data_IF_240595420612
#
_entry.id   IF_240595420612
#
_cell.length_a   1.000
_cell.length_b   1.000
_cell.length_c   1.000
_cell.angle_alpha   90.00
_cell.angle_beta   90.00
_cell.angle_gamma   90.00
#
_symmetry.space_group_name_H-M   'P 1'
#
loop_
_entity.id
_entity.type
_entity.pdbx_description
1 polymer ?
#
# COMPACT_ATOMS: atom_id res chain seq x y z
N UNK A 1 13.89 -40.49 0.08
CA UNK A 1 12.63 -39.52 -0.35
C UNK A 1 12.61 -39.54 1.95
N UNK A 2 13.65 -39.65 2.68
CA UNK A 2 13.29 -39.35 4.15
C UNK A 2 13.65 -37.93 4.69
N UNK A 3 13.63 -37.05 3.74
CA UNK A 3 14.47 -35.94 4.64
C UNK A 3 12.80 -34.34 4.72
N UNK A 4 12.39 -35.07 4.58
CA UNK A 4 11.08 -34.66 4.91
C UNK A 4 10.27 -33.86 6.00
N UNK A 5 10.47 -35.05 6.88
CA UNK A 5 10.12 -35.45 8.11
C UNK A 5 10.38 -35.32 9.44
N UNK A 6 11.71 -34.22 9.07
CA UNK A 6 12.31 -33.59 10.66
C UNK A 6 11.99 -32.25 10.41
N UNK A 7 11.99 -31.84 9.50
CA UNK A 7 11.60 -29.93 9.35
C UNK A 7 10.28 -29.61 9.62
N UNK A 8 9.16 -30.94 10.11
CA UNK A 8 8.00 -29.84 9.85
C UNK A 8 7.99 -30.63 11.80
N UNK A 9 8.40 -31.27 12.56
CA UNK A 9 8.89 -31.04 14.12
C UNK A 9 9.53 -30.36 14.68
N UNK A 10 10.45 -29.51 14.01
CA UNK A 10 11.36 -28.73 14.69
C UNK A 10 10.43 -27.26 14.71
N UNK A 11 9.69 -26.94 13.37
CA UNK A 11 8.79 -25.64 13.16
C UNK A 11 7.55 -25.45 14.85
N UNK A 12 6.93 -26.79 14.74
CA UNK A 12 5.87 -27.24 15.61
C UNK A 12 6.77 -26.96 17.19
N UNK A 13 7.74 -27.03 17.40
CA UNK A 13 8.26 -27.14 18.73
C UNK A 13 8.85 -25.14 19.20
N UNK A 14 8.95 -24.78 17.94
CA UNK A 14 9.26 -23.14 17.87
C UNK A 14 7.88 -22.61 18.09
N UNK A 15 6.83 -22.86 17.44
CA UNK A 15 5.44 -22.29 17.52
C UNK A 15 5.02 -22.63 18.82
N UNK A 16 5.36 -24.44 19.40
CA UNK A 16 4.49 -24.06 20.88
C UNK A 16 5.63 -23.34 22.39
N UNK A 17 6.69 -22.99 22.06
CA UNK A 17 7.59 -22.34 22.71
C UNK A 17 7.11 -20.77 22.83
N UNK A 18 6.63 -20.40 21.63
CA UNK A 18 6.80 -18.70 21.27
C UNK A 18 4.66 -19.26 22.32
N UNK A 19 3.63 -19.71 21.94
CA UNK A 19 2.85 -19.82 22.15
C UNK A 19 2.93 -19.62 24.32
N UNK A 20 4.25 -20.42 24.49
CA UNK A 20 3.91 -20.51 26.38
C UNK A 20 4.65 -19.34 26.67
N UNK A 21 5.59 -18.84 26.18
CA UNK A 21 6.07 -17.35 26.30
C UNK A 21 5.04 -16.16 26.25
N UNK A 22 3.82 -16.16 25.34
CA UNK A 22 3.10 -15.19 25.27
C UNK A 22 1.77 -15.46 26.50
N UNK A 23 1.75 -16.76 26.11
CA UNK A 23 0.35 -16.64 27.60
C UNK A 23 1.08 -16.81 28.76
N UNK A 24 2.76 -17.11 29.00
CA UNK A 24 3.28 -16.61 30.30
C UNK A 24 3.17 -15.01 30.94
N UNK A 25 3.78 -13.81 29.03
CA UNK A 25 3.12 -12.92 29.30
C UNK A 25 1.98 -12.27 29.40
N UNK A 26 0.98 -12.61 28.82
CA UNK A 26 -0.05 -12.36 28.88
C UNK A 26 -0.61 -12.56 30.57
N UNK A 27 -0.46 -13.43 31.30
CA UNK A 27 -0.79 -13.91 32.83
C UNK A 27 -0.12 -12.93 33.50
N UNK A 28 0.95 -12.40 32.86
CA UNK A 28 1.96 -11.70 33.70
C UNK A 28 0.98 -9.68 34.04
N UNK A 29 0.36 -9.63 32.46
CA UNK A 29 0.30 -8.36 32.06
C UNK A 29 -1.43 -8.70 32.41
N UNK A 30 -2.22 -9.95 32.84
CA UNK A 30 -3.22 -9.92 33.15
C UNK A 30 -3.35 -9.69 34.72
N UNK A 31 -2.27 -10.25 35.18
CA UNK A 31 -2.08 -9.81 37.21
C UNK A 31 -1.59 -8.15 37.06
N UNK A 32 -0.85 -7.72 36.15
CA UNK A 32 -0.45 -6.48 35.87
C UNK A 32 -2.25 -5.22 36.14
N UNK A 33 -2.35 -5.64 35.13
CA UNK A 33 -4.30 -4.99 34.68
C UNK A 33 -4.95 -5.04 35.71
N UNK A 34 -5.12 -6.35 36.43
CA UNK A 34 -6.36 -6.65 37.17
C UNK A 34 -6.13 -7.30 38.81
N UNK A 35 -5.16 -7.14 39.32
CA UNK A 35 -4.26 -7.05 40.34
C UNK A 35 -5.37 -6.25 41.17
N UNK A 36 -6.30 -6.68 42.14
CA UNK A 36 -6.69 -5.32 43.13
C UNK A 36 -5.95 -4.11 43.46
N UNK A 37 -6.33 -3.04 43.82
CA UNK A 37 -5.33 -2.70 45.00
C UNK A 37 -5.91 -2.86 46.13
N UNK A 38 -5.37 -3.76 46.70
CA UNK A 38 -5.56 -4.65 47.86
C UNK A 38 -6.50 -3.88 48.78
N UNK A 39 -7.30 -3.16 49.36
CA UNK A 39 -8.12 -2.56 50.33
C UNK A 39 -7.26 -2.95 51.25
N UNK A 40 -6.81 -2.06 52.14
CA UNK A 40 -6.23 -2.61 53.78
C UNK A 40 -8.11 -2.77 54.57
N UNK A 41 -8.16 -3.78 54.20
CA UNK A 41 -9.42 -4.14 55.16
C UNK A 41 -9.02 -4.37 56.63
N UNK A 42 -10.09 -3.47 57.79
CA UNK A 42 -9.57 -3.46 58.91
C UNK A 42 -9.13 -4.78 59.77
N UNK A 43 -8.24 -5.41 59.80
CA UNK A 43 -8.39 -6.33 60.84
C UNK A 43 -6.84 -6.10 61.49
N UNK A 44 -6.54 -6.09 62.64
CA UNK A 44 -5.32 -5.49 63.36
C UNK A 44 -5.36 -6.80 64.13
N UNK A 45 -4.31 -7.48 63.55
CA UNK A 45 -3.60 -8.71 64.06
C UNK A 45 -2.32 -8.58 64.62
N UNK A 46 -2.01 -9.01 65.66
CA UNK A 46 -0.77 -8.78 66.39
C UNK A 46 0.55 -9.81 66.30
N UNK A 47 1.51 -9.43 64.81
CA UNK A 47 2.62 -9.77 64.73
C UNK A 47 3.35 -9.26 63.79
N UNK A 48 4.58 -8.96 64.06
CA UNK A 48 5.69 -8.82 62.83
C UNK A 48 5.66 -7.69 61.63
N UNK A 49 6.40 -6.70 61.61
CA UNK A 49 7.12 -6.21 60.84
C UNK A 49 7.38 -6.18 59.28
N UNK A 50 5.96 -6.11 58.62
CA UNK A 50 6.21 -6.08 57.20
C UNK A 50 6.03 -4.91 56.83
N UNK A 51 7.07 -3.86 56.00
CA UNK A 51 7.13 -3.30 55.07
C UNK A 51 7.98 -3.82 53.75
N UNK A 52 7.50 -4.19 52.74
CA UNK A 52 6.83 -3.22 51.68
C UNK A 52 6.22 -3.59 50.37
N UNK A 53 4.89 -4.10 50.53
CA UNK A 53 3.96 -4.48 49.61
C UNK A 53 4.20 -3.48 48.28
N UNK A 54 4.29 -2.01 49.02
CA UNK A 54 4.39 -0.96 47.93
C UNK A 54 5.60 -0.52 47.08
N UNK A 55 6.34 -1.12 47.31
CA UNK A 55 7.78 -1.83 46.67
C UNK A 55 8.01 -2.51 46.07
N UNK A 56 7.10 -3.68 46.12
CA UNK A 56 6.84 -4.72 44.78
C UNK A 56 6.00 -4.20 43.55
N UNK A 57 4.58 -3.71 44.39
CA UNK A 57 4.27 -2.79 43.00
C UNK A 57 4.79 -1.75 42.48
N UNK A 58 5.30 -0.86 42.95
CA UNK A 58 6.38 0.27 42.23
C UNK A 58 7.55 -0.44 41.65
N UNK A 59 8.15 -1.44 41.87
CA UNK A 59 9.24 -2.26 40.75
C UNK A 59 8.61 -2.66 39.80
N UNK A 60 7.42 -3.59 40.08
CA UNK A 60 7.15 -4.19 38.65
C UNK A 60 6.29 -2.78 37.78
N UNK A 61 5.92 -1.45 38.24
CA UNK A 61 5.62 -0.66 37.13
C UNK A 61 6.69 -0.14 36.75
N UNK A 62 7.83 0.22 37.17
CA UNK A 62 9.67 0.52 36.84
C UNK A 62 9.76 -0.31 35.58
N UNK A 63 9.07 -1.31 35.18
CA UNK A 63 9.63 -1.98 34.25
C UNK A 63 8.35 -2.02 33.27
N UNK A 64 7.14 -2.48 33.21
CA UNK A 64 6.02 -2.58 32.92
C UNK A 64 5.46 -1.39 32.02
N UNK A 65 5.63 0.02 32.43
CA UNK A 65 5.51 1.09 31.74
C UNK A 65 6.02 1.49 30.34
N UNK A 66 7.42 1.61 31.11
CA UNK A 66 8.87 2.00 29.91
C UNK A 66 8.74 0.87 29.07
N UNK A 67 8.07 -0.37 29.43
CA UNK A 67 8.27 -1.48 28.44
C UNK A 67 7.12 -1.47 27.26
N UNK A 68 5.85 -0.97 27.64
CA UNK A 68 4.41 -0.79 27.32
C UNK A 68 4.63 0.14 26.24
N UNK A 69 5.16 1.34 26.90
CA UNK A 69 5.52 2.56 26.06
C UNK A 69 5.84 2.11 25.16
N UNK A 70 7.84 1.68 24.81
CA UNK A 70 8.18 1.43 23.93
C UNK A 70 7.47 0.14 22.83
N UNK A 71 6.94 -0.50 23.81
CA UNK A 71 5.88 -1.70 22.33
C UNK A 71 5.33 -1.00 21.90
N UNK A 72 4.29 -0.32 22.64
CA UNK A 72 3.29 0.45 21.42
C UNK A 72 3.61 1.86 21.29
N UNK A 73 4.63 2.27 20.93
CA UNK A 73 5.38 3.37 20.04
C UNK A 73 6.04 2.76 18.58
N UNK A 74 6.74 1.53 19.03
CA UNK A 74 7.33 1.13 18.34
C UNK A 74 6.70 0.00 16.84
N UNK A 75 5.32 -0.41 17.64
CA UNK A 75 4.67 -0.96 16.86
C UNK A 75 4.20 0.23 15.67
N UNK A 76 3.26 1.15 16.45
CA UNK A 76 2.92 2.31 15.60
C UNK A 76 3.39 2.90 14.48
N UNK A 77 4.54 3.02 15.27
CA UNK A 77 5.64 3.59 14.44
C UNK A 77 6.27 2.60 12.90
N UNK A 78 6.35 0.94 13.25
CA UNK A 78 6.48 0.50 12.47
C UNK A 78 4.91 0.39 10.91
N UNK A 79 3.86 0.36 11.68
CA UNK A 79 2.68 0.28 11.02
C UNK A 79 2.94 1.09 10.20
N UNK A 80 3.08 3.08 10.45
CA UNK A 80 2.98 3.83 10.13
C UNK A 80 3.95 4.10 8.79
N UNK A 81 5.49 3.37 9.30
CA UNK A 81 6.39 3.88 8.03
C UNK A 81 5.70 2.80 6.96
N UNK A 82 5.64 1.98 7.41
CA UNK A 82 5.30 0.33 6.19
C UNK A 82 4.06 1.60 4.79
N UNK A 83 2.50 2.08 6.30
CA UNK A 83 1.52 2.12 5.14
C UNK A 83 2.31 3.73 3.98
N UNK A 84 3.36 4.11 4.66
CA UNK A 84 3.72 5.15 3.82
C UNK A 84 4.43 4.91 2.82
N UNK A 85 5.38 4.12 2.84
CA UNK A 85 6.30 3.20 2.19
C UNK A 85 5.49 2.49 0.92
N UNK A 86 4.28 1.91 1.50
CA UNK A 86 3.21 1.58 0.50
C UNK A 86 2.47 2.26 -0.54
N UNK A 87 2.12 3.22 0.24
CA UNK A 87 1.68 4.39 -0.68
C UNK A 87 2.24 5.54 -1.26
N UNK A 88 3.90 5.74 -0.83
CA UNK A 88 4.68 6.44 -1.84
C UNK A 88 4.68 5.32 -2.91
N UNK A 89 5.28 4.12 -2.84
CA UNK A 89 5.96 2.93 -3.96
C UNK A 89 4.48 3.20 -4.73
N UNK A 90 2.95 2.93 -4.49
CA UNK A 90 1.92 3.14 -5.30
C UNK A 90 2.28 4.40 -6.29
N UNK A 91 1.95 5.40 -5.45
CA UNK A 91 1.97 7.09 -6.41
C UNK A 91 3.12 7.34 -7.51
N UNK A 92 4.40 6.67 -6.71
CA UNK A 92 5.43 7.06 -7.88
C UNK A 92 5.62 5.58 -8.66
N UNK A 93 5.47 4.76 -8.59
CA UNK A 93 5.88 4.10 -9.24
C UNK A 93 4.35 2.91 -9.79
N UNK A 94 3.63 2.29 -9.43
CA UNK A 94 2.81 1.60 -9.78
C UNK A 94 1.64 2.07 -10.68
N UNK A 95 0.96 3.22 -9.81
CA UNK A 95 0.24 4.39 -10.50
C UNK A 95 0.81 4.83 -11.29
N UNK A 96 1.28 5.55 -12.28
CA UNK A 96 2.31 6.13 -13.69
C UNK A 96 2.05 4.78 -14.37
N UNK A 97 2.67 3.30 -13.75
CA UNK A 97 3.21 2.58 -14.75
C UNK A 97 1.92 1.66 -15.18
N UNK A 98 0.77 1.91 -14.66
CA UNK A 98 -0.70 1.03 -15.12
C UNK A 98 -1.29 2.21 -16.12
N UNK A 99 -1.29 3.65 -15.39
CA UNK A 99 -1.32 4.48 -16.85
C UNK A 99 -0.83 4.80 -18.08
N UNK A 100 0.39 4.24 -18.11
CA UNK A 100 1.51 4.78 -19.38
C UNK A 100 1.22 3.00 -19.97
N UNK A 101 0.89 1.92 -19.20
CA UNK A 101 0.48 0.87 -20.07
C UNK A 101 -0.81 0.64 -20.90
N UNK A 102 -1.52 1.47 -19.97
CA UNK A 102 -3.19 1.35 -20.89
C UNK A 102 -3.07 2.44 -21.86
N UNK A 103 -2.14 3.40 -21.51
CA UNK A 103 -2.53 4.71 -23.02
C UNK A 103 -1.59 3.90 -24.22
N UNK A 104 -0.54 3.33 -23.74
CA UNK A 104 0.36 2.58 -24.58
C UNK A 104 -1.00 1.36 -25.58
N UNK A 105 -1.60 0.69 -24.60
CA UNK A 105 -2.46 -0.24 -25.87
C UNK A 105 -3.12 0.39 -26.02
N UNK A 106 -4.10 1.66 -25.94
CA UNK A 106 -5.29 2.24 -26.47
C UNK A 106 -4.71 2.63 -27.52
N UNK A 107 -3.54 3.32 -27.32
CA UNK A 107 -2.76 4.32 -28.48
C UNK A 107 -2.46 3.43 -29.68
N UNK A 108 -2.00 1.66 -29.45
CA UNK A 108 -1.94 0.81 -30.73
C UNK A 108 -3.07 0.87 -30.85
N UNK A 109 -4.20 0.61 -30.44
CA UNK A 109 -5.58 0.29 -30.85
C UNK A 109 -6.19 1.57 -31.92
N UNK A 110 -5.89 2.31 -31.34
CA UNK A 110 -6.19 3.66 -32.65
C UNK A 110 -5.68 3.79 -33.55
N UNK A 111 -3.98 3.62 -33.37
CA UNK A 111 -3.12 3.87 -34.61
C UNK A 111 -3.64 2.60 -35.77
N UNK A 112 -3.83 1.34 -35.20
CA UNK A 112 -4.46 -0.09 -36.05
C UNK A 112 -5.99 0.30 -37.17
N UNK A 113 -6.66 1.17 -36.60
CA UNK A 113 -7.66 1.70 -36.96
C UNK A 113 -7.38 2.47 -37.48
N UNK A 114 -6.78 4.03 -37.62
CA UNK A 114 -6.60 5.10 -38.47
C UNK A 114 -5.08 4.52 -39.79
N UNK A 115 -4.90 3.49 -38.95
CA UNK A 115 -3.63 2.90 -40.46
C UNK A 115 -4.81 1.87 -41.35
N UNK A 116 -6.16 1.27 -40.94
CA UNK A 116 -6.46 0.75 -41.71
C UNK A 116 -7.65 2.18 -43.04
N UNK A 117 -8.48 3.03 -41.50
CA UNK A 117 -8.90 3.96 -42.51
C UNK A 117 -8.38 4.58 -43.51
N UNK A 118 -7.15 5.37 -43.36
CA UNK A 118 -6.05 5.78 -43.66
C UNK A 118 -5.94 4.49 -45.46
N UNK A 119 -5.25 3.48 -45.19
CA UNK A 119 -4.36 2.45 -46.40
C UNK A 119 -5.99 2.09 -46.98
N UNK A 120 -7.62 2.31 -47.02
CA UNK A 120 -8.56 2.09 -47.40
C UNK A 120 -8.80 3.12 -48.58
N UNK A 121 -8.20 4.37 -47.99
CA UNK A 121 -8.28 5.59 -48.81
C UNK A 121 -7.62 5.69 -50.39
N UNK A 122 -6.42 4.09 -50.39
CA UNK A 122 -5.90 3.88 -51.68
C UNK A 122 -4.67 4.99 -52.13
N UNK A 123 -4.80 5.32 -53.49
CA UNK A 123 -3.26 6.00 -53.66
C UNK A 123 -3.34 7.38 -53.64
N UNK A 124 -4.67 7.79 -52.70
CA UNK A 124 -4.03 9.40 -51.78
C UNK A 124 -3.37 9.35 -50.49
N UNK A 125 -3.20 8.01 -50.13
CA UNK A 125 -1.93 7.54 -49.01
C UNK A 125 -0.55 7.58 -49.78
N UNK A 126 -0.03 7.10 -51.25
CA UNK A 126 1.02 6.89 -51.97
C UNK A 126 1.62 8.41 -51.61
N UNK A 127 0.90 9.38 -51.84
CA UNK A 127 1.15 10.99 -52.16
C UNK A 127 1.09 11.73 -50.97
N UNK A 128 0.20 11.38 -49.81
CA UNK A 128 0.52 11.63 -48.66
C UNK A 128 0.48 11.01 -47.22
N UNK A 129 0.72 10.25 -47.56
CA UNK A 129 1.56 9.09 -46.10
C UNK A 129 -0.13 8.65 -45.23
N UNK A 130 0.46 8.29 -44.12
CA UNK A 130 -0.69 7.75 -43.21
C UNK A 130 -0.69 8.86 -42.35
N UNK A 131 -2.09 9.26 -42.08
CA UNK A 131 -2.55 10.41 -41.10
C UNK A 131 -1.48 10.93 -39.63
N UNK A 132 -1.16 11.56 -39.71
CA UNK A 132 -0.32 12.63 -38.26
C UNK A 132 -0.68 12.04 -37.06
N UNK A 133 -2.06 11.60 -37.43
CA UNK A 133 -2.32 10.29 -36.24
C UNK A 133 -2.45 9.34 -35.38
N UNK A 134 -1.80 8.79 -36.82
CA UNK A 134 -1.30 7.13 -36.77
C UNK A 134 0.39 7.34 -36.18
N UNK A 135 0.94 8.61 -36.60
CA UNK A 135 2.20 8.63 -36.08
C UNK A 135 2.62 8.96 -35.04
N UNK A 136 1.39 10.07 -34.48
CA UNK A 136 1.92 10.20 -33.15
C UNK A 136 0.74 9.39 -32.24
N UNK A 137 0.07 8.55 -32.68
CA UNK A 137 0.12 7.52 -31.50
C UNK A 137 1.11 6.06 -31.49
N UNK A 138 1.59 6.21 -32.43
CA UNK A 138 2.56 5.04 -32.32
C UNK A 138 3.77 5.65 -31.30
N UNK A 139 4.57 6.95 -31.91
CA UNK A 139 4.99 7.39 -31.41
C UNK A 139 5.10 7.74 -29.43
N UNK A 140 3.66 7.86 -29.47
CA UNK A 140 3.40 8.15 -28.00
C UNK A 140 3.32 6.73 -27.31
N UNK A 141 2.63 5.90 -27.65
CA UNK A 141 2.39 4.13 -27.49
C UNK A 141 4.04 3.88 -26.50
N UNK A 142 5.26 3.85 -27.65
CA UNK A 142 6.74 3.71 -27.29
C UNK A 142 7.10 4.83 -26.32
N UNK A 143 6.84 5.45 -26.75
CA UNK A 143 7.52 6.46 -25.49
C UNK A 143 6.60 5.90 -23.72
N UNK A 144 5.87 5.95 -23.85
CA UNK A 144 4.87 4.64 -23.10
C UNK A 144 5.45 3.93 -22.30
N UNK A 145 5.23 3.09 -23.19
CA UNK A 145 6.55 1.65 -22.92
C UNK A 145 7.72 2.12 -22.34
N UNK A 146 8.54 2.98 -22.97
CA UNK A 146 9.46 3.20 -22.39
C UNK A 146 9.84 3.90 -20.99
N UNK A 147 8.37 4.76 -20.75
CA UNK A 147 8.70 5.33 -19.19
C UNK A 147 7.60 4.19 -18.55
N UNK A 148 7.28 3.20 -18.66
CA UNK A 148 6.94 1.48 -17.72
C UNK A 148 8.58 1.26 -17.65
N UNK A 149 9.18 1.09 -18.79
CA UNK A 149 10.40 0.28 -18.44
C UNK A 149 11.27 1.28 -17.49
N UNK A 150 11.43 2.23 -16.84
CA UNK A 150 11.98 3.33 -16.18
C UNK A 150 11.27 3.66 -15.12
N UNK A 151 9.99 3.07 -14.52
CA UNK A 151 9.15 3.74 -14.05
C UNK A 151 9.46 2.97 -12.44
N UNK A 152 10.62 1.98 -12.77
CA UNK A 152 10.79 0.93 -11.36
C UNK A 152 9.44 -0.01 -11.04
N UNK A 153 8.54 0.22 -11.42
CA UNK A 153 7.26 -0.55 -11.14
C UNK A 153 7.59 -2.52 -11.51
N UNK A 154 8.21 -2.75 -12.38
CA UNK A 154 8.39 -3.70 -13.47
C UNK A 154 9.09 -4.65 -12.36
N UNK A 155 8.82 -5.99 -12.42
CA UNK A 155 10.12 -6.90 -12.22
C UNK A 155 11.09 -7.24 -13.47
N UNK A 156 12.19 -8.08 -12.83
CA UNK A 156 13.44 -8.35 -13.84
C UNK A 156 12.19 -8.98 -15.21
N UNK A 157 11.62 -10.17 -14.73
CA UNK A 157 10.90 -11.06 -15.76
C UNK A 157 10.05 -9.90 -16.34
N UNK A 158 9.11 -9.14 -16.06
CA UNK A 158 8.15 -7.84 -16.22
C UNK A 158 9.07 -7.27 -17.36
N UNK A 159 10.29 -6.84 -16.96
CA UNK A 159 11.00 -6.14 -18.21
C UNK A 159 11.48 -6.53 -19.49
N UNK A 160 11.61 -7.84 -18.83
CA UNK A 160 12.25 -8.89 -20.02
C UNK A 160 10.80 -9.11 -21.24
N UNK A 161 9.74 -8.80 -20.62
CA UNK A 161 7.91 -8.82 -21.47
C UNK A 161 7.89 -8.00 -22.00
N UNK A 162 8.51 -6.92 -21.46
CA UNK A 162 7.89 -5.15 -22.08
C UNK A 162 8.55 -4.92 -23.26
N UNK A 163 10.01 -5.61 -23.22
CA UNK A 163 11.60 -5.81 -24.05
C UNK A 163 10.46 -6.05 -25.65
N UNK A 164 10.29 -7.67 -25.13
CA UNK A 164 9.37 -8.41 -26.12
C UNK A 164 8.52 -7.60 -27.17
N UNK A 165 7.63 -7.04 -25.82
CA UNK A 165 6.43 -5.84 -26.31
C UNK A 165 7.10 -4.56 -27.25
N UNK A 166 7.89 -3.72 -27.43
CA UNK A 166 8.54 -3.21 -27.93
C UNK A 166 9.17 -3.90 -29.44
N UNK A 167 9.64 -5.32 -29.35
CA UNK A 167 10.39 -5.26 -30.43
C UNK A 167 8.92 -6.08 -31.03
N UNK A 168 7.90 -6.57 -30.54
CA UNK A 168 6.56 -6.82 -31.37
C UNK A 168 5.98 -5.68 -32.05
N UNK A 169 5.66 -4.42 -31.42
CA UNK A 169 5.68 -3.03 -32.06
C UNK A 169 6.54 -2.72 -33.07
N UNK A 170 7.51 -2.78 -32.66
CA UNK A 170 8.47 -2.64 -34.28
C UNK A 170 8.20 -3.74 -35.43
N UNK A 171 7.54 -4.94 -35.18
CA UNK A 171 7.20 -5.53 -36.53
C UNK A 171 5.90 -5.20 -36.58
N UNK A 172 5.09 -4.73 -35.79
CA UNK A 172 3.87 -4.53 -36.23
C UNK A 172 3.77 -3.05 -37.22
N UNK A 173 5.05 -1.72 -36.87
CA UNK A 173 4.96 -0.63 -37.79
C UNK A 173 5.79 -1.59 -39.37
N UNK A 174 6.40 -2.56 -38.90
CA UNK A 174 7.05 -3.03 -40.25
C UNK A 174 5.90 -3.58 -41.43
N UNK A 175 4.90 -4.46 -40.64
CA UNK A 175 3.74 -4.66 -41.38
C UNK A 175 2.76 -3.62 -41.87
N UNK A 176 2.33 -2.50 -40.93
CA UNK A 176 1.94 -1.38 -42.00
C UNK A 176 2.58 -0.80 -43.19
N UNK A 177 4.22 -0.42 -42.87
CA UNK A 177 4.79 0.18 -43.82
C UNK A 177 4.99 -0.70 -45.25
N UNK A 178 4.97 -2.40 -44.88
CA UNK A 178 4.42 -3.07 -45.96
C UNK A 178 3.17 -2.91 -47.04
N UNK A 179 1.85 -2.72 -46.06
CA UNK A 179 0.82 -2.21 -46.65
C UNK A 179 0.58 -1.11 -47.31
N UNK A 180 1.56 -0.13 -46.70
CA UNK A 180 1.77 1.22 -47.56
C UNK A 180 2.34 0.87 -48.51
N UNK A 181 3.46 0.72 -49.01
CA UNK A 181 4.39 0.22 -49.88
C UNK A 181 3.39 -0.40 -51.17
N UNK A 182 2.99 -1.38 -51.18
CA UNK A 182 1.72 -2.21 -51.54
C UNK A 182 0.08 -1.42 -51.62
N UNK A 183 0.02 -0.06 -51.26
CA UNK A 183 -1.16 0.04 -51.40
C UNK A 183 -2.15 0.14 -52.93
N UNK A 184 -1.59 0.06 -53.50
CA UNK A 184 -1.75 -0.67 -55.05
C UNK A 184 -2.32 -1.79 -55.25
N UNK A 185 -1.95 -3.02 -54.79
CA UNK A 185 -2.14 -4.09 -54.52
C UNK A 185 -3.29 -4.43 -53.51
N UNK A 186 -4.13 -4.50 -53.59
CA UNK A 186 -5.26 -4.55 -52.56
C UNK A 186 -5.17 -6.08 -52.00
N UNK A 187 -4.93 -7.54 -52.79
CA UNK A 187 -4.62 -8.40 -51.83
C UNK A 187 -3.61 -8.24 -50.93
N UNK A 188 -2.27 -7.54 -51.68
CA UNK A 188 -0.78 -7.54 -50.48
C UNK A 188 -1.35 -6.57 -49.66
N UNK A 189 -1.89 -5.67 -49.59
CA UNK A 189 -2.44 -4.35 -48.75
C UNK A 189 -2.86 -5.06 -47.51
N UNK A 190 -4.69 -5.63 -47.80
CA UNK A 190 -5.11 -6.62 -46.94
C UNK A 190 -4.06 -7.16 -46.55
N UNK A 191 -3.49 -7.95 -46.87
CA UNK A 191 -2.96 -8.85 -46.45
C UNK A 191 -1.64 -8.84 -44.96
N UNK A 192 -1.11 -7.68 -45.07
CA UNK A 192 -0.08 -6.57 -44.30
C UNK A 192 -1.28 -6.14 -43.28
N UNK A 193 -2.26 -5.21 -43.71
CA UNK A 193 -3.04 -4.77 -42.20
C UNK A 193 -3.33 -5.86 -41.87
N UNK A 194 -4.10 -7.29 -41.79
CA UNK A 194 -4.35 -8.74 -41.35
C UNK A 194 -3.23 -9.12 -40.80
N UNK A 195 -1.74 -9.41 -41.04
CA UNK A 195 -1.02 -9.72 -40.34
C UNK A 195 -0.60 -8.39 -38.97
N UNK A 196 -0.30 -7.09 -39.41
CA UNK A 196 -0.17 -6.27 -38.10
C UNK A 196 -1.45 -6.23 -37.45
N UNK A 197 -3.00 -6.19 -37.45
CA UNK A 197 -4.09 -6.49 -36.72
C UNK A 197 -3.95 -7.60 -36.16
N UNK A 198 -3.53 -8.74 -36.41
CA UNK A 198 -2.84 -10.36 -36.00
C UNK A 198 -1.78 -10.24 -34.76
N UNK A 199 -1.05 -9.34 -34.57
CA UNK A 199 0.09 -8.84 -33.63
C UNK A 199 -0.77 -8.26 -32.67
N UNK A 200 -1.61 -7.47 -32.77
CA UNK A 200 -2.30 -6.32 -31.38
C UNK A 200 -3.42 -6.72 -30.96
N UNK A 201 -3.86 -8.21 -31.64
CA UNK A 201 -4.95 -8.71 -31.56
C UNK A 201 -5.97 -9.78 -29.85
N UNK A 202 -5.71 -9.41 -29.15
CA UNK A 202 -6.73 -10.27 -27.92
C UNK A 202 -7.59 -11.12 -28.10
N UNK A 203 -7.56 -12.41 -28.03
CA UNK A 203 -8.87 -13.30 -28.69
C UNK A 203 -9.58 -13.30 -27.23
N UNK A 204 -9.00 -12.89 -25.85
CA UNK A 204 -9.51 -12.93 -24.88
C UNK A 204 -11.50 -12.60 -24.75
N UNK A 205 -12.63 -13.58 -24.78
CA UNK A 205 -13.80 -12.68 -24.33
C UNK A 205 -14.39 -11.66 -23.14
N UNK A 206 -13.39 -11.62 -22.64
CA UNK A 206 -13.36 -10.70 -21.20
C UNK A 206 -12.52 -9.84 -21.42
N UNK A 207 -11.55 -8.86 -22.41
CA UNK A 207 -11.61 -7.60 -23.57
C UNK A 207 -12.91 -6.88 -23.30
N UNK A 208 -12.61 -5.58 -22.84
CA UNK A 208 -14.21 -4.70 -22.44
C UNK A 208 -14.08 -4.28 -24.04
N UNK A 209 -13.36 -4.98 -25.12
CA UNK A 209 -13.55 -4.62 -26.83
C UNK A 209 -14.71 -5.48 -27.10
N UNK A 210 -15.74 -6.36 -26.28
CA UNK A 210 -16.58 -6.99 -26.71
C UNK A 210 -17.27 -5.29 -27.10
N UNK A 211 -18.41 -5.38 -28.54
CA UNK A 211 -18.88 -4.06 -28.39
C UNK A 211 -20.41 -3.80 -27.40
N UNK A 212 -20.40 -2.88 -26.78
CA UNK A 212 -21.44 -2.44 -25.88
C UNK A 212 -21.84 -1.64 -26.63
N UNK A 213 -22.87 -2.20 -27.29
CA UNK A 213 -23.97 -1.12 -28.52
C UNK A 213 -23.74 -1.18 -29.60
N UNK A 214 -24.49 -1.18 -31.02
CA UNK A 214 -23.98 -0.83 -32.14
C UNK A 214 -23.55 0.33 -32.93
N UNK A 215 -23.59 1.32 -31.94
CA UNK A 215 -23.28 3.22 -31.77
C UNK A 215 -21.86 3.11 -32.13
N UNK A 216 -20.89 1.95 -31.82
CA UNK A 216 -19.46 2.16 -31.45
C UNK A 216 -19.05 0.86 -32.09
N UNK A 217 -19.35 0.08 -33.07
CA UNK A 217 -19.38 -1.33 -33.62
C UNK A 217 -17.99 -0.82 -34.63
N UNK A 218 -17.26 0.38 -34.90
CA UNK A 218 -16.43 0.60 -35.45
C UNK A 218 -14.95 0.23 -35.64
N UNK A 219 -14.33 -0.77 -34.61
CA UNK A 219 -13.15 -1.52 -34.20
C UNK A 219 -13.45 -2.61 -35.03
N UNK A 220 -12.82 -3.62 -35.68
CA UNK A 220 -12.85 -4.70 -36.30
C UNK A 220 -12.97 -5.81 -35.28
N UNK A 221 -13.36 -7.16 -35.27
CA UNK A 221 -13.64 -7.81 -34.43
C UNK A 221 -12.17 -8.64 -34.86
N UNK A 222 -11.47 -9.04 -33.67
CA UNK A 222 -9.89 -9.63 -33.91
C UNK A 222 -11.13 -11.55 -34.06
N UNK A 223 -10.72 -11.78 -35.33
CA UNK A 223 -10.38 -13.00 -35.78
C UNK A 223 -9.76 -14.03 -34.62
N UNK A 224 -10.29 -15.15 -34.73
CA UNK A 224 -9.01 -16.15 -33.92
C UNK A 224 -8.32 -16.85 -35.25
N UNK A 225 -7.06 -16.53 -34.79
CA UNK A 225 -6.38 -16.97 -36.14
C UNK A 225 -5.98 -18.34 -35.96
N UNK A 226 -6.57 -19.57 -36.05
CA UNK A 226 -6.19 -20.78 -35.93
C UNK A 226 -4.78 -21.17 -36.36
N UNK A 227 -4.18 -21.04 -34.95
CA UNK A 227 -2.90 -21.53 -35.37
C UNK A 227 -1.58 -21.07 -34.53
N UNK A 228 -1.39 -20.08 -33.91
CA UNK A 228 -1.08 -18.93 -33.45
C UNK A 228 -0.92 -18.94 -31.76
N UNK A 229 -0.25 -20.00 -31.07
CA UNK A 229 0.09 -19.74 -29.51
C UNK A 229 0.72 -18.54 -29.17
N UNK A 230 0.89 -17.05 -30.04
CA UNK A 230 1.99 -16.71 -29.77
C UNK A 230 1.07 -15.47 -29.21
N UNK A 231 1.39 -14.92 -27.46
CA UNK A 231 0.73 -13.88 -27.22
C UNK A 231 0.72 -12.78 -27.86
N UNK A 232 -0.61 -11.88 -27.74
CA UNK A 232 -0.31 -10.68 -28.93
C UNK A 232 0.05 -9.52 -28.13
N UNK A 233 0.14 -8.64 -28.58
CA UNK A 233 1.28 -7.42 -27.78
C UNK A 233 0.37 -6.71 -26.97
N UNK A 234 -1.26 -6.59 -27.62
CA UNK A 234 -1.83 -6.08 -26.05
C UNK A 234 -2.33 -7.12 -24.88
N UNK A 235 -2.02 -8.53 -25.40
CA UNK A 235 -2.26 -9.75 -24.42
C UNK A 235 -1.16 -9.39 -23.36
N UNK A 236 0.05 -9.33 -23.90
CA UNK A 236 1.16 -8.87 -22.85
C UNK A 236 1.26 -7.66 -22.59
N UNK A 237 0.94 -6.78 -22.65
CA UNK A 237 0.42 -5.31 -21.80
C UNK A 237 -0.71 -5.23 -21.09
N UNK A 238 -1.62 -6.42 -21.45
CA UNK A 238 -2.97 -6.21 -20.50
C UNK A 238 -2.16 -7.10 -19.36
N UNK A 239 -1.40 -8.42 -19.56
CA UNK A 239 -0.72 -9.27 -19.05
C UNK A 239 0.08 -8.69 -17.32
N UNK A 240 1.19 -7.45 -17.90
CA UNK A 240 1.53 -6.50 -17.52
C UNK A 240 0.60 -5.81 -16.60
N UNK A 241 -0.93 -4.57 -17.08
CA UNK A 241 -1.52 -4.56 -16.17
C UNK A 241 -1.98 -5.16 -15.58
N UNK A 242 -2.40 -6.39 -15.28
CA UNK A 242 -3.09 -7.54 -14.45
C UNK A 242 -2.21 -7.65 -13.37
N UNK A 243 -0.16 -7.91 -13.91
CA UNK A 243 0.23 -8.43 -12.53
C UNK A 243 0.71 -7.26 -11.88
N UNK A 244 0.56 -5.81 -11.98
CA UNK A 244 0.94 -4.43 -11.63
C UNK A 244 -0.90 -4.14 -10.68
N UNK A 245 -1.79 -4.48 -11.15
CA UNK A 245 -3.04 -4.30 -10.55
C UNK A 245 -2.82 -5.49 -9.30
N UNK A 246 -2.33 -6.94 -9.65
CA UNK A 246 -1.62 -7.77 -7.81
C UNK A 246 -0.97 -7.20 -7.65
N UNK A 247 -0.17 -6.66 -7.88
CA UNK A 247 0.85 -6.00 -6.89
C UNK A 247 0.50 -4.79 -5.99
N UNK A 248 -0.33 -4.07 -6.76
CA UNK A 248 -0.98 -2.71 -6.43
C UNK A 248 -2.27 -3.43 -4.97
N UNK A 249 -2.97 -4.32 -5.31
CA UNK A 249 -3.91 -5.16 -4.58
C UNK A 249 -2.87 -5.82 -3.19
N UNK A 250 -1.98 -6.45 -3.82
CA UNK A 250 -1.33 -7.06 -2.68
C UNK A 250 -0.45 -6.11 -1.57
N UNK A 251 -0.46 -5.19 -1.94
CA UNK A 251 0.11 -3.82 -0.71
C UNK A 251 -0.61 -2.95 -0.68
N UNK A 252 -1.74 -2.67 -0.88
CA UNK A 252 -3.08 -2.01 -0.29
C UNK A 252 -3.24 -2.97 0.54
N UNK A 253 -3.03 -4.41 0.57
CA UNK A 253 -3.45 -4.85 1.32
C UNK A 253 -2.58 -4.83 3.02
N UNK A 254 -3.48 -4.77 4.38
CA UNK A 254 -2.21 -4.56 5.34
C UNK A 254 -1.83 -6.35 5.69
N UNK A 255 -0.25 -6.19 5.14
CA UNK A 255 0.56 -7.18 5.51
C UNK A 255 -0.10 -8.21 6.83
N UNK A 256 0.21 -9.26 7.55
CA UNK A 256 -0.14 -10.10 8.62
C UNK A 256 1.13 -9.31 9.62
N UNK A 257 2.27 -8.99 9.39
CA UNK A 257 3.17 -8.05 9.97
C UNK A 257 2.45 -6.86 10.36
N UNK A 258 2.12 -6.22 9.82
CA UNK A 258 1.11 -4.80 10.03
C UNK A 258 0.25 -4.53 10.73
N UNK A 259 -1.13 -6.12 10.54
CA UNK A 259 -1.96 -6.82 11.27
C UNK A 259 -1.43 -6.46 13.07
N UNK A 260 -0.56 -7.74 12.55
CA UNK A 260 -0.45 -8.55 14.27
C UNK A 260 0.45 -7.17 15.10
N UNK A 261 1.19 -5.99 14.28
CA UNK A 261 1.92 -4.84 14.76
C UNK A 261 1.07 -4.18 15.48
N UNK A 262 -0.02 -3.57 14.95
CA UNK A 262 -1.27 -2.65 14.78
C UNK A 262 -1.42 -3.29 16.37
N UNK A 263 -2.52 -4.76 16.16
CA UNK A 263 -2.47 -5.33 17.26
C UNK A 263 -2.03 -5.53 18.71
N UNK A 264 -0.76 -5.51 18.65
CA UNK A 264 0.25 -5.67 19.95
C UNK A 264 0.00 -4.13 20.23
N UNK A 265 0.27 -3.16 19.73
CA UNK A 265 0.47 -1.71 19.83
C UNK A 265 -0.62 -1.17 20.78
N UNK A 266 -1.90 -1.96 19.77
CA UNK A 266 -3.09 -1.02 20.37
C UNK A 266 -3.20 -1.68 21.65
N UNK A 267 -2.91 -3.32 21.96
CA UNK A 267 -2.94 -3.95 23.23
C UNK A 267 -1.88 -3.04 24.38
N UNK A 268 -1.12 -3.17 23.77
CA UNK A 268 0.11 -2.36 24.85
C UNK A 268 -0.12 -0.66 24.95
N UNK A 269 -1.11 -0.35 24.65
CA UNK A 269 -1.45 1.31 24.55
C UNK A 269 -2.62 0.93 25.41
N UNK A 270 -3.81 0.29 25.35
CA UNK A 270 -4.71 0.09 26.29
C UNK A 270 -4.21 -0.73 28.03
N UNK A 271 -2.96 -1.38 27.88
CA UNK A 271 -2.34 -1.53 29.05
C UNK A 271 -1.62 -0.16 29.41
N UNK A 272 -1.15 0.60 29.12
CA UNK A 272 -0.28 1.41 29.21
C UNK A 272 -1.16 2.64 29.72
N UNK A 273 -2.63 2.84 28.98
CA UNK A 273 -3.73 3.88 30.16
C UNK A 273 -3.74 3.26 31.07
N UNK A 274 -4.46 1.89 31.36
CA UNK A 274 -5.04 1.76 32.39
C UNK A 274 -3.80 1.60 33.26
N UNK A 275 -2.46 1.05 32.95
CA UNK A 275 -1.37 1.45 33.92
C UNK A 275 -1.25 2.77 33.99
N UNK A 276 -1.01 3.74 33.58
CA UNK A 276 -0.75 5.24 34.29
C UNK A 276 -2.19 6.01 34.99
N UNK A 277 -3.35 5.44 34.65
CA UNK A 277 -4.38 6.21 35.49
C UNK A 277 -4.41 5.13 36.72
N UNK A 278 -4.56 4.20 37.24
CA UNK A 278 -3.88 3.25 38.13
C UNK A 278 -2.77 3.60 38.75
N UNK A 279 -1.48 3.94 38.48
CA UNK A 279 -0.40 4.87 39.29
C UNK A 279 -0.95 6.05 39.69
N UNK A 280 -1.65 7.50 38.69
CA UNK A 280 -2.02 8.53 39.10
C UNK A 280 -2.82 8.24 40.74
N UNK A 281 -3.77 7.51 40.11
CA UNK A 281 -4.81 6.90 41.03
C UNK A 281 -4.27 6.60 42.93
N UNK A 282 -3.20 5.75 42.66
CA UNK A 282 -2.19 5.18 43.80
C UNK A 282 -1.96 6.21 44.71
N UNK A 283 -0.78 7.18 43.35
CA UNK A 283 -0.06 8.50 44.12
C UNK A 283 -1.34 9.51 44.67
N UNK A 284 -2.38 9.79 43.86
CA UNK A 284 -3.44 10.64 44.41
C UNK A 284 -4.08 9.89 46.07
N UNK A 285 -4.67 8.60 46.05
CA UNK A 285 -5.17 8.60 47.33
C UNK A 285 -4.03 8.15 48.33
N UNK A 286 -2.77 7.83 48.25
CA UNK A 286 -1.84 7.36 48.97
C UNK A 286 -1.12 8.97 49.56
N UNK A 287 -0.76 9.55 48.87
CA UNK A 287 0.23 10.82 48.82
C UNK A 287 -0.66 11.77 49.12
N UNK A 288 -1.69 12.47 48.52
CA UNK A 288 -2.58 13.52 48.69
C UNK A 288 -1.39 14.61 47.20
N UNK A 289 -0.63 13.96 46.71
CA UNK A 289 0.18 14.19 45.07
C UNK A 289 -1.19 14.56 44.44
N UNK A 290 -1.77 16.07 43.96
CA UNK A 290 -2.72 16.22 42.97
C UNK A 290 -2.53 15.89 41.47
N UNK A 291 -1.12 16.12 41.00
CA UNK A 291 -0.41 15.98 39.85
C UNK A 291 0.95 16.25 40.05
N UNK A 292 1.32 14.86 39.46
CA UNK A 292 3.04 14.72 39.41
C UNK A 292 3.46 15.24 37.64
N UNK A 293 3.76 16.24 37.91
CA UNK A 293 4.55 16.91 36.94
C UNK A 293 4.87 16.30 35.81
N UNK A 294 6.06 15.35 36.16
CA UNK A 294 6.81 14.79 35.08
C UNK A 294 5.74 13.53 34.26
N UNK A 295 4.97 12.82 35.17
CA UNK A 295 3.90 11.87 34.73
C UNK A 295 2.81 12.55 33.56
N UNK A 296 2.36 13.48 34.23
CA UNK A 296 1.72 14.14 33.22
C UNK A 296 2.34 14.77 31.74
N UNK A 297 3.80 15.04 32.06
CA UNK A 297 4.80 15.23 30.66
C UNK A 297 4.81 13.96 29.77
N UNK A 298 4.69 13.00 30.39
CA UNK A 298 4.96 11.59 29.65
C UNK A 298 3.67 11.51 29.49
N UNK A 299 2.71 11.42 29.69
CA UNK A 299 1.28 11.27 29.43
C UNK A 299 1.35 12.42 27.88
N UNK A 300 1.41 13.22 27.48
CA UNK A 300 1.46 14.02 26.54
C UNK A 300 1.75 13.76 25.07
N UNK A 301 2.49 12.98 25.31
CA UNK A 301 2.43 12.27 23.95
C UNK A 301 1.62 10.59 23.20
N UNK A 302 0.92 10.47 24.44
CA UNK A 302 -0.22 9.30 24.56
C UNK A 302 -1.16 10.14 23.56
N UNK A 303 -1.34 11.62 24.05
CA UNK A 303 -2.47 12.23 23.07
C UNK A 303 -2.26 12.04 21.46
N UNK A 304 -1.11 12.13 20.97
CA UNK A 304 -0.74 12.29 19.14
C UNK A 304 -1.27 10.78 19.07
N UNK A 305 -1.47 9.58 19.66
CA UNK A 305 -1.47 7.99 19.47
C UNK A 305 -3.21 7.77 18.71
N UNK A 306 -3.92 8.60 19.02
CA UNK A 306 -5.20 8.62 18.37
C UNK A 306 -5.06 9.22 16.81
N UNK A 307 -4.28 10.56 16.93
CA UNK A 307 -4.31 11.33 15.62
C UNK A 307 -3.45 10.49 14.87
N UNK A 308 -2.67 9.65 14.77
CA UNK A 308 -1.33 8.89 14.20
C UNK A 308 -2.24 7.58 13.83
N UNK A 309 -2.91 6.74 14.68
CA UNK A 309 -3.86 5.92 14.14
C UNK A 309 -4.84 6.18 13.37
N UNK A 310 -5.63 7.21 13.21
CA UNK A 310 -6.56 7.75 12.65
C UNK A 310 -5.73 7.75 11.10
N UNK A 311 -4.68 9.06 11.01
CA UNK A 311 -3.87 8.90 9.81
C UNK A 311 -3.55 7.74 9.20
N UNK A 312 -3.07 6.78 9.89
CA UNK A 312 -2.88 4.93 9.46
C UNK A 312 -4.20 4.94 8.45
N UNK A 313 -5.38 4.72 9.53
CA UNK A 313 -6.72 4.84 9.09
C UNK A 313 -7.10 5.22 7.56
N UNK A 314 -7.22 6.47 7.67
CA UNK A 314 -7.20 7.47 6.37
C UNK A 314 -6.15 6.61 5.34
N UNK A 315 -4.65 6.49 5.76
CA UNK A 315 -3.78 5.99 4.14
C UNK A 315 -4.34 4.33 3.93
N UNK A 316 -4.42 3.86 5.06
CA UNK A 316 -5.37 2.42 4.85
C UNK A 316 -6.48 2.57 3.84
N UNK A 317 -7.46 3.45 4.14
CA UNK A 317 -8.76 3.06 3.11
C UNK A 317 -8.38 4.09 2.02
N UNK A 318 -7.28 4.92 1.94
CA UNK A 318 -6.73 5.38 0.59
C UNK A 318 -6.44 4.51 -0.44
N UNK A 319 -5.51 3.78 0.07
CA UNK A 319 -5.20 2.51 -0.56
C UNK A 319 -6.02 1.59 -0.61
N UNK A 320 -7.00 1.47 -0.19
CA UNK A 320 -8.13 0.35 -0.47
C UNK A 320 -8.44 1.35 -1.68
N UNK A 321 -9.24 1.92 -1.50
CA UNK A 321 -9.92 3.36 -2.37
C UNK A 321 -8.93 3.05 -4.21
N UNK A 322 -7.87 2.79 -4.10
CA UNK A 322 -7.21 3.33 -5.33
C UNK A 322 -7.38 1.47 -6.50
N UNK A 323 -7.63 0.73 -5.54
CA UNK A 323 -7.86 -0.77 -6.15
C UNK A 323 -9.10 -0.86 -7.07
N UNK A 324 -10.28 -0.47 -6.74
CA UNK A 324 -11.32 -0.29 -7.70
C UNK A 324 -11.38 0.84 -9.06
N UNK A 325 -10.05 1.85 -8.54
CA UNK A 325 -9.96 2.44 -9.49
C UNK A 325 -9.05 2.64 -10.89
N UNK A 326 -8.38 1.39 -10.17
CA UNK A 326 -6.84 0.50 -11.08
C UNK A 326 -7.88 -0.84 -11.96
N UNK A 327 -8.89 -1.11 -11.29
CA UNK A 327 -9.72 -2.20 -12.08
C UNK A 327 -10.54 -1.58 -13.02
N UNK A 328 -11.01 -0.39 -12.44
CA UNK A 328 -12.11 0.33 -13.67
C UNK A 328 -11.13 0.81 -14.73
N UNK A 329 -10.26 1.19 -14.81
CA UNK A 329 -9.29 1.71 -15.61
C UNK A 329 -9.25 0.63 -16.81
N UNK A 330 -8.80 -0.34 -16.41
CA UNK A 330 -9.23 -1.66 -17.75
C UNK A 330 -10.33 -2.09 -17.81
N UNK A 331 -11.53 -1.53 -17.25
CA UNK A 331 -12.35 -1.59 -17.64
C UNK A 331 -13.39 -0.93 -18.68
N UNK A 332 -13.19 0.47 -18.22
CA UNK A 332 -13.69 1.75 -18.73
C UNK A 332 -12.99 2.59 -19.71
N UNK A 333 -11.48 2.29 -19.93
CA UNK A 333 -10.89 3.03 -20.94
C UNK A 333 -10.89 1.68 -22.19
N UNK A 334 -11.59 2.28 -23.01
CA UNK A 334 -11.43 2.10 -24.63
C UNK A 334 -11.09 2.75 -25.20
N UNK A 335 -10.64 2.50 -26.60
CA UNK A 335 -10.47 3.44 -28.11
C UNK A 335 -11.93 4.03 -28.15
N UNK A 336 -12.73 3.67 -28.32
CA UNK A 336 -13.89 4.63 -28.42
C UNK A 336 -14.22 5.68 -27.84
N UNK A 337 -14.01 5.14 -26.47
CA UNK A 337 -14.12 6.59 -25.56
C UNK A 337 -13.36 7.18 -25.39
N UNK A 338 -11.72 7.08 -25.91
CA UNK A 338 -10.51 7.99 -26.04
C UNK A 338 -10.61 9.29 -27.04
N UNK A 339 -11.48 7.99 -28.46
CA UNK A 339 -11.61 9.18 -29.58
C UNK A 339 -12.73 9.73 -29.02
N UNK A 340 -13.87 9.18 -28.75
CA UNK A 340 -15.24 10.63 -27.98
C UNK A 340 -14.73 11.47 -27.52
N UNK A 341 -13.94 11.42 -26.09
CA UNK A 341 -13.50 12.63 -25.88
C UNK A 341 -12.31 13.42 -26.53
N UNK A 342 -11.59 12.54 -27.11
CA UNK A 342 -10.82 13.63 -28.48
C UNK A 342 -11.52 14.53 -29.02
N UNK A 343 -12.67 14.07 -30.08
CA UNK A 343 -13.67 14.35 -30.87
C UNK A 343 -14.59 15.69 -30.38
N UNK A 344 -14.79 15.50 -29.01
CA UNK A 344 -15.98 16.61 -28.48
C UNK A 344 -15.17 17.78 -27.91
N UNK A 345 -13.95 17.86 -28.03
CA UNK A 345 -12.95 19.11 -27.92
C UNK A 345 -13.53 20.42 -28.38
N UNK A 346 -14.48 21.17 -27.82
CA UNK A 346 -14.18 22.40 -27.76
C UNK A 346 -13.61 23.77 -27.55
N UNK A 347 -13.61 23.36 -26.06
CA UNK A 347 -12.60 24.45 -25.26
C UNK A 347 -11.67 23.57 -23.90
N UNK A 348 -10.94 24.38 -23.56
CA UNK A 348 -9.29 24.05 -23.59
C UNK A 348 -8.85 22.43 -22.98
N UNK A 349 -7.66 22.22 -22.91
CA UNK A 349 -7.31 20.71 -22.92
C UNK A 349 -7.84 19.80 -21.84
N UNK A 350 -8.99 19.17 -22.15
CA UNK A 350 -9.70 17.97 -21.18
C UNK A 350 -8.69 16.91 -21.19
N UNK A 351 -8.48 16.47 -19.63
CA UNK A 351 -8.00 14.70 -19.59
C UNK A 351 -8.51 14.21 -20.45
N UNK A 352 -7.51 12.76 -21.02
CA UNK A 352 -7.97 11.81 -21.36
C UNK A 352 -8.53 10.95 -20.38
N UNK A 353 -9.60 9.93 -20.50
CA UNK A 353 -10.14 8.99 -19.56
C UNK A 353 -9.52 8.52 -18.71
N UNK A 354 -8.15 7.58 -19.67
CA UNK A 354 -7.09 7.40 -19.08
C UNK A 354 -6.62 8.42 -17.70
N UNK A 355 -6.26 9.31 -18.39
CA UNK A 355 -5.50 10.93 -17.52
C UNK A 355 -6.54 11.15 -16.21
N UNK A 356 -7.79 11.20 -16.59
CA UNK A 356 -8.56 11.22 -15.55
C UNK A 356 -9.01 10.62 -14.32
N UNK A 357 -9.01 9.22 -15.12
CA UNK A 357 -8.97 8.12 -13.55
C UNK A 357 -7.81 7.70 -12.92
N UNK A 358 -6.79 8.07 -13.64
CA UNK A 358 -4.92 7.63 -13.15
C UNK A 358 -4.85 8.96 -12.05
N UNK A 359 -5.30 10.33 -12.46
CA UNK A 359 -5.56 11.84 -11.27
C UNK A 359 -6.24 11.09 -9.96
N UNK A 360 -7.24 10.77 -10.29
CA UNK A 360 -8.30 9.95 -9.50
C UNK A 360 -7.85 9.11 -8.28
N UNK A 361 -6.98 8.76 -8.77
CA UNK A 361 -5.88 7.55 -7.93
C UNK A 361 -5.34 8.45 -6.70
N UNK A 362 -4.33 9.90 -7.95
CA UNK A 362 -3.41 10.89 -7.22
C UNK A 362 -4.30 11.48 -5.96
N UNK A 363 -5.20 11.53 -6.35
CA UNK A 363 -6.18 12.57 -5.32
C UNK A 363 -6.69 11.94 -4.30
N UNK A 364 -7.06 10.67 -4.40
CA UNK A 364 -7.72 9.61 -3.32
C UNK A 364 -6.22 9.44 -2.04
N UNK A 365 -4.94 9.16 -2.72
CA UNK A 365 -4.10 8.82 -1.87
C UNK A 365 -3.78 10.41 -1.08
N UNK A 366 -3.80 11.68 -1.94
CA UNK A 366 -3.44 13.03 -1.06
C UNK A 366 -4.64 13.35 -0.19
N UNK A 367 -6.08 12.63 -0.24
CA UNK A 367 -7.42 13.42 0.32
C UNK A 367 -6.91 12.23 1.33
N UNK A 368 -6.18 10.91 1.66
CA UNK A 368 -6.02 10.01 2.65
C UNK A 368 -5.29 10.49 3.48
N UNK A 369 -4.56 11.51 3.77
CA UNK A 369 -3.44 11.89 4.38
C UNK A 369 -3.57 13.22 5.32
N UNK A 370 -3.75 13.00 6.51
CA UNK A 370 -3.40 14.35 7.40
C UNK A 370 -2.30 14.98 7.26
N UNK A 371 -2.24 16.13 6.54
CA UNK A 371 -1.25 17.44 6.20
C UNK A 371 -0.60 17.64 7.43
N UNK A 372 -0.85 17.72 8.56
CA UNK A 372 -0.76 17.68 9.95
C UNK A 372 0.42 16.80 10.54
N UNK A 373 -0.08 15.72 10.15
CA UNK A 373 0.91 14.41 10.81
C UNK A 373 1.65 13.95 9.59
N UNK A 374 2.17 14.21 8.78
CA UNK A 374 2.96 14.36 7.51
C UNK A 374 4.74 14.12 7.92
N UNK A 375 4.89 15.24 8.75
CA UNK A 375 6.34 15.50 8.99
C UNK A 375 6.46 14.44 10.77
N UNK A 376 5.48 13.79 11.13
CA UNK A 376 5.25 13.57 12.45
C UNK A 376 5.60 12.34 12.85
N UNK A 377 5.24 11.39 11.80
CA UNK A 377 5.37 9.61 11.50
C UNK A 377 7.27 9.13 11.88
N UNK A 378 8.17 9.66 11.50
CA UNK A 378 9.54 9.46 12.02
C UNK A 378 9.86 9.36 13.08
N UNK A 379 9.28 10.69 13.82
CA UNK A 379 9.07 10.87 15.40
C UNK A 379 8.52 10.07 15.94
N UNK A 380 7.62 8.97 15.78
CA UNK A 380 6.68 8.10 16.68
C UNK A 380 7.50 7.63 17.35
N UNK A 381 8.10 6.52 16.95
CA UNK A 381 9.18 5.87 17.60
C UNK A 381 10.40 6.22 18.70
N UNK A 382 11.32 7.16 18.15
CA UNK A 382 11.95 8.09 18.74
C UNK A 382 11.14 8.96 19.55
N UNK A 383 10.12 9.38 19.93
CA UNK A 383 8.86 10.06 20.72
C UNK A 383 8.31 9.10 22.08
N UNK A 384 8.27 7.78 21.51
CA UNK A 384 8.35 6.41 22.23
C UNK A 384 9.08 6.19 22.94
N UNK A 385 10.28 6.18 22.75
CA UNK A 385 11.85 5.83 23.61
C UNK A 385 12.05 7.58 24.74
N UNK A 386 11.73 8.36 24.35
CA UNK A 386 11.85 8.87 24.93
C UNK A 386 10.86 8.84 25.95
N UNK A 387 9.77 8.73 26.04
CA UNK A 387 8.31 8.52 26.64
C UNK A 387 8.55 7.77 28.13
N UNK A 388 9.08 6.37 27.27
CA UNK A 388 9.25 5.27 27.90
C UNK A 388 10.73 5.24 28.96
N UNK A 389 11.76 6.37 28.54
CA UNK A 389 12.64 7.33 29.28
C UNK A 389 12.63 7.55 30.61
N UNK A 390 11.71 9.04 30.42
CA UNK A 390 11.03 9.60 30.95
C UNK A 390 10.25 9.04 31.92
N UNK A 391 9.46 7.96 31.96
CA UNK A 391 8.89 7.50 32.92
C UNK A 391 9.62 6.26 33.78
N UNK A 392 10.71 5.55 33.24
CA UNK A 392 11.44 5.05 33.99
C UNK A 392 11.97 5.68 34.97
N UNK A 393 12.97 7.06 34.86
CA UNK A 393 13.41 8.02 35.36
C UNK A 393 12.58 8.80 36.53
N UNK A 394 11.45 8.88 36.22
CA UNK A 394 10.40 9.87 37.38
C UNK A 394 9.84 8.47 38.27
N UNK A 395 9.67 6.98 37.75
CA UNK A 395 8.97 6.31 38.47
C UNK A 395 10.35 5.60 39.75
N UNK A 396 11.71 5.62 38.89
CA UNK A 396 12.88 5.02 39.73
C UNK A 396 13.40 6.70 40.88
N UNK A 397 12.81 8.16 40.65
CA UNK A 397 13.19 8.85 41.60
C UNK A 397 11.99 8.57 42.99
N UNK A 398 10.83 8.33 42.21
CA UNK A 398 9.63 7.85 43.55
C UNK A 398 9.83 6.83 44.17
N UNK A 399 10.94 6.30 43.90
CA UNK A 399 11.32 4.89 44.33
C UNK A 399 12.32 4.88 45.23
N UNK A 400 13.23 6.00 45.17
CA UNK A 400 14.55 6.66 45.89
C UNK A 400 14.20 7.56 47.00
N UNK A 401 13.49 8.65 46.63
CA UNK A 401 12.38 9.47 47.94
C UNK A 401 12.19 8.56 49.03
N UNK A 402 11.08 7.04 48.45
CA UNK A 402 10.07 6.61 49.59
C UNK A 402 11.27 5.90 50.33
N UNK A 403 13.01 5.51 50.28
CA UNK A 403 13.44 4.59 50.64
C UNK A 403 14.16 5.54 51.80
N UNK A 404 14.06 6.69 51.63
CA UNK A 404 14.66 7.64 52.52
C UNK A 404 13.65 8.17 53.47
N UNK A 405 12.35 8.00 53.26
CA UNK A 405 11.32 8.54 54.30
C UNK A 405 11.20 7.10 54.91
N UNK A 406 11.57 5.86 54.89
CA UNK A 406 11.36 4.48 55.55
C UNK A 406 12.31 4.36 56.43
N UNK A 407 13.54 5.09 56.38
CA UNK A 407 14.28 4.81 57.99
C UNK A 407 13.76 5.73 59.03
N UNK A 408 13.23 5.03 60.51
CA UNK A 408 12.85 5.70 61.16
C UNK A 408 14.07 5.59 61.83
N UNK A 409 14.84 6.45 62.47
CA UNK A 409 16.07 6.60 63.01
C UNK A 409 17.14 7.89 62.79
N UNK A 410 17.04 8.65 62.11
CA UNK A 410 18.10 9.62 61.58
C UNK A 410 17.22 11.39 61.93
N UNK A 411 16.87 11.36 63.23
CA UNK A 411 16.62 12.71 63.32
C UNK A 411 17.89 13.49 63.77
N UNK A 412 18.52 14.97 63.33
CA UNK A 412 18.96 15.15 63.02
C UNK A 412 19.32 15.87 65.27
#
# INVERSE_FOLDING_TARGET
MTSVRGRSRRAGASAKRFARAALKGARMLWRYAWAPPVRATDRPGPRAADPPRNRAYLHDRLVALPLLAAVAFAGLGFTATSLRDDSAEIRTHIAPALRDLADARISLRIAQREAEVSLDAGDAVELSGLTPRYGSRITGAAQDLSQVARSGALTAAERQELDVVSGLVDGYERWIAWAQTNVSDESLRKAGLSYAQSMLCSPDPGDPYEPATARYATYPRCAPVTGSEATTVVDRISDLERALRDRLEARAALGPAAVTAAAVSALAFVLLIAGLWRTLRFLRVRFRISASVPLLAAALPLLAVPAIALDGLYAYTAQEDTVPIARSLYAVTSPATEVAVEEHRIDPPGDTAVVTLAGSMDDVLDDGRLAAVDGVAPWVAPAGLLVAAVTGVTLHAYRREYLLVGRPGTAV
#
